data_IF_730182856434
#
_entry.id   IF_730182856434
#
_cell.length_a   1.000
_cell.length_b   1.000
_cell.length_c   1.000
_cell.angle_alpha   90.00
_cell.angle_beta   90.00
_cell.angle_gamma   90.00
#
_symmetry.space_group_name_H-M   'P 1'
#
loop_
_entity.id
_entity.type
_entity.pdbx_description
1 polymer ?
#
# COMPACT_ATOMS: atom_id res chain seq x y z
N UNK A 1 -0.10 7.05 11.79
CA UNK A 1 -1.18 7.92 11.19
C UNK A 1 -0.96 7.19 9.70
N UNK A 2 -2.40 6.62 9.65
CA UNK A 2 -2.23 5.63 8.80
C UNK A 2 -3.19 5.67 7.93
N UNK A 3 -3.36 7.40 7.26
CA UNK A 3 -4.20 7.73 6.26
C UNK A 3 -3.70 7.18 4.79
N UNK A 4 -2.66 6.58 4.28
CA UNK A 4 -2.54 6.45 3.08
C UNK A 4 -2.99 4.53 3.26
N UNK A 5 -3.57 3.89 4.07
CA UNK A 5 -3.87 2.88 4.04
C UNK A 5 -5.55 2.91 3.95
N UNK A 6 -5.86 3.32 5.35
CA UNK A 6 -7.28 3.11 5.72
C UNK A 6 -8.19 4.71 5.31
N UNK A 7 -7.59 6.01 4.78
CA UNK A 7 -7.94 7.04 4.17
C UNK A 7 -9.57 6.65 3.74
N UNK A 8 -10.18 7.93 4.30
CA UNK A 8 -11.55 7.25 3.12
C UNK A 8 -11.52 9.42 2.57
N UNK A 9 -12.30 9.20 1.39
CA UNK A 9 -12.35 10.40 0.29
C UNK A 9 -13.62 10.89 1.09
N UNK A 10 -13.36 12.07 1.63
CA UNK A 10 -14.79 12.76 2.35
C UNK A 10 -14.60 14.30 1.60
N UNK A 11 -15.70 14.93 1.30
CA UNK A 11 -15.62 16.34 0.90
C UNK A 11 -16.19 16.64 2.22
N UNK A 12 -15.47 17.77 2.63
CA UNK A 12 -15.46 18.52 3.79
C UNK A 12 -16.50 19.44 3.45
N UNK A 13 -17.57 19.54 4.93
CA UNK A 13 -18.51 20.09 5.34
C UNK A 13 -18.51 20.95 6.69
N UNK A 14 -19.58 22.02 7.16
CA UNK A 14 -19.42 22.35 8.25
C UNK A 14 -20.03 21.18 9.34
N UNK A 15 -18.75 21.42 10.02
CA UNK A 15 -18.29 19.92 11.22
C UNK A 15 -17.91 19.24 10.66
N UNK A 16 -17.40 18.44 9.69
CA UNK A 16 -16.79 17.45 8.82
C UNK A 16 -15.44 17.97 7.92
N UNK A 17 -14.36 17.32 8.69
CA UNK A 17 -13.40 17.99 8.09
C UNK A 17 -13.13 17.15 6.83
N UNK A 18 -12.14 17.73 5.60
CA UNK A 18 -11.83 16.80 4.38
C UNK A 18 -11.00 15.88 4.62
N UNK A 19 -10.78 15.04 4.24
CA UNK A 19 -9.84 13.84 4.34
C UNK A 19 -9.38 12.94 2.81
N UNK A 20 -8.39 12.63 3.22
CA UNK A 20 -7.56 12.10 1.37
C UNK A 20 -8.09 10.50 1.86
N UNK A 21 -8.41 10.43 0.54
CA UNK A 21 -8.50 8.61 0.39
C UNK A 21 -7.37 7.65 0.60
N UNK A 22 -7.48 6.35 1.02
CA UNK A 22 -6.21 5.51 1.28
C UNK A 22 -6.35 4.52 0.02
N UNK A 23 -5.42 3.52 0.05
CA UNK A 23 -5.13 2.93 -0.86
C UNK A 23 -6.43 1.84 -0.79
N UNK A 24 -6.92 1.53 0.32
CA UNK A 24 -8.14 0.41 0.63
C UNK A 24 -9.17 1.03 0.08
N UNK A 25 -9.30 2.51 -0.03
CA UNK A 25 -10.50 3.34 -0.16
C UNK A 25 -10.82 3.39 -1.80
N UNK A 26 -9.51 3.67 -2.59
CA UNK A 26 -9.31 3.33 -3.91
C UNK A 26 -9.87 1.55 -4.76
N UNK A 27 -9.01 0.83 -3.74
CA UNK A 27 -9.16 -0.67 -4.78
C UNK A 27 -10.81 -0.66 -4.46
N UNK A 28 -11.29 -0.26 -3.47
CA UNK A 28 -12.95 -0.53 -2.97
C UNK A 28 -13.70 -0.40 -4.32
N UNK A 29 -13.42 0.69 -5.10
CA UNK A 29 -13.89 1.38 -6.22
C UNK A 29 -14.47 0.11 -7.22
N UNK A 30 -16.02 0.83 -7.76
CA UNK A 30 -15.94 -0.55 -8.98
C UNK A 30 -15.13 -1.25 -9.86
N UNK A 31 -14.77 -2.59 -10.22
CA UNK A 31 -13.96 -2.94 -11.09
C UNK A 31 -12.35 -2.80 -11.04
N UNK A 32 -11.84 -2.69 -9.45
CA UNK A 32 -10.58 -2.69 -9.57
C UNK A 32 -10.46 -4.65 -9.10
N UNK A 33 -9.63 -4.73 -9.31
CA UNK A 33 -9.05 -6.36 -9.56
C UNK A 33 -9.18 -6.80 -8.03
N UNK A 34 -9.98 -7.90 -7.20
CA UNK A 34 -10.22 -8.45 -6.31
C UNK A 34 -9.94 -9.75 -6.25
N UNK A 35 -9.58 -10.46 -5.53
CA UNK A 35 -9.72 -11.98 -5.11
C UNK A 35 -9.78 -12.06 -3.68
N UNK A 36 -10.76 -12.88 -3.42
CA UNK A 36 -11.06 -13.55 -1.76
C UNK A 36 -10.90 -14.91 -1.95
N UNK A 37 -10.39 -15.19 -0.44
CA UNK A 37 -9.46 -16.42 -0.48
C UNK A 37 -10.66 -16.90 0.52
N UNK A 38 -11.70 -16.15 0.81
CA UNK A 38 -12.38 -17.23 2.09
C UNK A 38 -12.00 -17.96 3.00
N UNK A 39 -11.00 -17.47 3.65
CA UNK A 39 -10.16 -17.78 4.80
C UNK A 39 -8.51 -18.58 4.56
N UNK A 40 -8.53 -18.91 3.37
CA UNK A 40 -7.24 -19.72 3.27
C UNK A 40 -6.43 -19.15 2.67
N UNK A 41 -4.93 -20.00 3.11
CA UNK A 41 -3.58 -19.61 2.88
C UNK A 41 -3.16 -18.74 1.37
N UNK A 42 -2.52 -17.81 1.60
CA UNK A 42 -2.00 -17.35 -0.34
C UNK A 42 -1.25 -18.82 -0.82
N UNK A 43 -1.71 -19.04 -1.95
CA UNK A 43 -0.70 -19.58 -2.90
C UNK A 43 -0.21 -19.15 -4.50
N UNK A 44 1.25 -19.34 -4.54
CA UNK A 44 1.83 -18.57 -5.68
C UNK A 44 0.75 -18.16 -6.59
N UNK A 45 -0.04 -19.47 -7.50
CA UNK A 45 -1.13 -19.63 -8.32
C UNK A 45 -1.91 -18.31 -7.96
N UNK A 46 -2.29 -17.82 -7.20
CA UNK A 46 -3.24 -16.77 -6.71
C UNK A 46 -2.56 -15.43 -6.85
N UNK A 47 -1.47 -15.27 -6.37
CA UNK A 47 -0.42 -14.25 -6.62
C UNK A 47 -0.49 -13.85 -8.07
N UNK A 48 -0.22 -14.94 -8.60
CA UNK A 48 0.26 -15.14 -10.14
C UNK A 48 -0.59 -14.12 -11.37
N UNK A 49 -2.01 -15.41 -10.82
CA UNK A 49 -3.90 -15.02 -11.51
C UNK A 49 -3.60 -13.16 -11.05
N UNK A 50 -3.55 -12.78 -10.10
CA UNK A 50 -3.92 -11.27 -9.70
C UNK A 50 -2.97 -10.49 -10.46
N UNK A 51 -1.81 -10.80 -10.41
CA UNK A 51 -0.80 -10.48 -11.11
C UNK A 51 -1.13 -9.57 -12.80
N UNK A 52 -1.11 -10.74 -13.02
CA UNK A 52 -1.70 -10.88 -14.57
C UNK A 52 -3.13 -10.20 -14.85
N UNK A 53 -3.96 -10.74 -13.97
CA UNK A 53 -5.04 -9.36 -13.88
C UNK A 53 -5.16 -7.97 -13.96
N UNK A 54 -4.06 -7.87 -13.03
CA UNK A 54 -3.42 -6.18 -13.29
C UNK A 54 -2.74 -5.85 -14.50
N UNK A 55 -2.10 -6.66 -15.24
CA UNK A 55 -1.51 -6.31 -16.22
C UNK A 55 -2.34 -6.33 -18.08
N UNK A 56 -3.24 -7.42 -17.70
CA UNK A 56 -4.32 -7.24 -18.88
C UNK A 56 -4.88 -6.29 -18.63
N UNK A 57 -4.92 -5.73 -17.84
CA UNK A 57 -6.14 -4.00 -17.61
C UNK A 57 -4.60 -3.24 -17.85
N UNK A 58 -3.25 -3.06 -18.07
CA UNK A 58 -2.16 -2.05 -18.67
C UNK A 58 -1.88 -1.64 -17.26
N UNK A 59 -1.83 -2.47 -16.43
CA UNK A 59 -1.12 -1.86 -14.84
C UNK A 59 0.18 -3.08 -14.91
N UNK A 60 1.06 -2.91 -13.62
CA UNK A 60 2.38 -3.37 -13.35
C UNK A 60 2.37 -3.67 -11.92
N UNK A 61 2.87 -4.06 -11.64
CA UNK A 61 2.94 -4.66 -9.86
C UNK A 61 4.33 -4.91 -9.53
N UNK A 62 5.32 -3.84 -9.04
CA UNK A 62 5.93 -3.47 -8.30
C UNK A 62 6.23 -4.02 -6.47
N UNK A 63 5.18 -3.90 -5.76
CA UNK A 63 4.85 -3.91 -4.86
C UNK A 63 4.12 -4.93 -4.19
N UNK A 64 4.18 -5.62 -3.39
CA UNK A 64 3.37 -6.31 -2.30
C UNK A 64 3.42 -5.92 -1.14
N UNK A 65 2.48 -5.47 -0.77
CA UNK A 65 1.94 -4.32 0.83
C UNK A 65 1.10 -5.47 1.74
N UNK A 66 1.48 -5.96 2.93
CA UNK A 66 0.93 -7.16 3.50
C UNK A 66 1.23 -6.40 5.55
N UNK A 67 0.60 -7.08 6.14
CA UNK A 67 0.80 -7.40 7.20
C UNK A 67 2.03 -8.61 7.38
N UNK A 68 1.99 -8.33 8.98
CA UNK A 68 2.61 -9.80 9.18
C UNK A 68 2.17 -11.12 8.74
N UNK A 69 1.18 -11.12 8.82
CA UNK A 69 0.59 -12.24 8.74
C UNK A 69 0.34 -12.94 7.31
N UNK A 70 0.14 -12.23 6.08
CA UNK A 70 0.41 -12.59 5.21
C UNK A 70 1.90 -12.65 4.63
N UNK A 71 2.85 -11.67 4.92
CA UNK A 71 4.00 -12.06 4.95
C UNK A 71 4.65 -13.48 5.38
N UNK A 72 4.11 -13.97 6.35
CA UNK A 72 4.66 -15.45 6.91
C UNK A 72 4.52 -16.23 5.71
N UNK A 73 2.89 -16.22 5.26
CA UNK A 73 2.30 -17.19 4.32
C UNK A 73 3.59 -16.78 3.35
N UNK A 74 3.46 -15.84 2.66
CA UNK A 74 4.23 -15.62 1.02
C UNK A 74 5.52 -16.20 1.62
N UNK A 75 6.34 -15.81 2.70
CA UNK A 75 7.50 -17.10 3.34
C UNK A 75 7.27 -18.47 2.84
N UNK A 76 6.45 -19.12 3.46
CA UNK A 76 6.36 -20.30 3.33
C UNK A 76 6.03 -20.85 1.97
N UNK A 77 5.34 -20.26 1.05
CA UNK A 77 5.42 -20.19 -0.22
C UNK A 77 6.80 -20.14 -0.78
N UNK A 78 7.77 -19.59 -0.66
CA UNK A 78 9.26 -19.17 -1.04
C UNK A 78 9.97 -20.18 -0.55
N UNK A 79 9.72 -21.08 0.24
CA UNK A 79 10.44 -22.04 0.99
C UNK A 79 10.78 -23.13 -0.03
N UNK A 80 9.86 -23.56 -1.08
CA UNK A 80 9.98 -24.36 -2.15
C UNK A 80 10.26 -23.87 -3.23
N UNK A 81 10.89 -22.47 -3.13
CA UNK A 81 10.93 -21.78 -4.83
C UNK A 81 12.29 -20.98 -4.70
N UNK A 82 13.00 -21.22 -3.61
CA UNK A 82 14.13 -20.41 -3.68
C UNK A 82 14.90 -20.24 -4.57
N UNK A 83 15.23 -19.05 -5.33
CA UNK A 83 16.61 -18.41 -5.92
C UNK A 83 16.78 -17.16 -5.28
N UNK A 84 17.79 -18.17 -3.55
CA UNK A 84 18.38 -16.81 -3.10
C UNK A 84 19.64 -16.25 -3.57
N UNK A 85 19.59 -14.33 -4.13
CA UNK A 85 20.47 -14.28 -4.20
C UNK A 85 21.12 -14.08 -3.04
N UNK A 86 22.48 -14.82 -2.66
CA UNK A 86 23.05 -14.22 -1.38
C UNK A 86 23.50 -13.00 -1.54
N UNK A 87 22.80 -11.82 -0.85
CA UNK A 87 23.72 -10.89 -0.74
C UNK A 87 24.35 -11.26 1.22
N UNK A 88 25.60 -11.13 1.24
CA UNK A 88 26.55 -11.48 2.17
C UNK A 88 26.08 -11.19 3.82
N UNK A 89 24.69 -10.34 4.12
CA UNK A 89 24.90 -9.46 5.49
C UNK A 89 23.50 -9.75 6.08
N UNK A 90 23.11 -11.06 5.94
CA UNK A 90 21.96 -11.36 6.87
C UNK A 90 21.19 -12.67 7.07
N UNK A 91 21.59 -13.29 8.01
CA UNK A 91 21.40 -14.49 8.44
C UNK A 91 20.04 -14.43 9.09
N UNK A 92 19.14 -14.77 8.46
CA UNK A 92 17.55 -14.57 8.48
C UNK A 92 16.66 -14.86 7.36
N UNK A 93 15.85 -15.73 6.94
CA UNK A 93 14.88 -15.61 5.76
C UNK A 93 13.99 -14.28 5.52
N UNK A 94 14.49 -12.93 5.18
CA UNK A 94 13.94 -12.43 5.33
C UNK A 94 13.74 -12.00 3.48
N UNK A 95 12.18 -12.42 3.00
CA UNK A 95 11.94 -12.14 1.50
C UNK A 95 11.80 -10.66 1.45
N UNK A 96 12.82 -10.24 0.51
CA UNK A 96 12.61 -8.60 0.30
C UNK A 96 11.75 -8.68 -1.62
N UNK A 97 11.80 -9.58 -1.98
CA UNK A 97 11.11 -10.16 -3.01
C UNK A 97 10.30 -11.07 -4.43
N UNK A 98 9.24 -10.95 -4.32
CA UNK A 98 8.43 -12.12 -5.04
C UNK A 98 9.24 -12.04 -6.70
N UNK A 99 9.07 -13.28 -7.01
CA UNK A 99 9.49 -12.77 -8.45
C UNK A 99 8.38 -13.75 -9.34
N UNK A 100 7.48 -13.59 -9.64
CA UNK A 100 6.36 -13.74 -10.93
C UNK A 100 6.53 -14.55 -12.25
N UNK A 101 6.06 -15.79 -12.05
CA UNK A 101 6.47 -16.64 -13.40
C UNK A 101 5.67 -16.57 -14.39
N UNK A 102 4.85 -15.43 -14.64
CA UNK A 102 4.31 -14.68 -15.99
C UNK A 102 5.90 -14.48 -17.00
N UNK A 103 5.63 -14.92 -17.65
CA UNK A 103 6.64 -14.45 -19.06
C UNK A 103 6.70 -12.61 -19.23
N UNK A 104 7.88 -12.52 -18.79
CA UNK A 104 8.01 -10.59 -18.91
C UNK A 104 7.70 -10.43 -16.93
N UNK A 105 7.57 -11.49 -16.13
CA UNK A 105 7.04 -10.94 -14.61
C UNK A 105 8.19 -10.04 -14.47
N UNK A 106 7.73 -8.81 -13.32
CA UNK A 106 7.83 -7.54 -12.77
C UNK A 106 8.48 -8.39 -11.44
N UNK A 107 9.65 -8.07 -11.18
CA UNK A 107 10.05 -8.44 -9.95
C UNK A 107 9.54 -7.22 -8.67
N UNK A 108 8.52 -7.90 -7.81
CA UNK A 108 7.57 -7.03 -6.41
C UNK A 108 8.52 -6.89 -5.69
N UNK A 109 8.71 -6.16 -5.09
CA UNK A 109 9.07 -5.88 -3.24
C UNK A 109 8.20 -5.89 -2.26
N UNK A 110 8.54 -6.82 -1.43
CA UNK A 110 7.76 -7.14 -0.53
C UNK A 110 7.23 -5.99 0.52
N UNK A 111 6.58 -5.33 0.71
CA UNK A 111 6.56 -4.18 1.96
C UNK A 111 5.52 -4.92 2.94
N UNK A 112 5.86 -5.35 4.37
CA UNK A 112 5.53 -5.22 5.66
C UNK A 112 4.99 -4.33 6.39
N UNK A 113 3.83 -4.01 6.78
CA UNK A 113 3.73 -3.06 7.28
C UNK A 113 2.74 -3.57 8.61
N UNK A 114 3.18 -3.66 10.17
CA UNK A 114 2.12 -3.44 11.02
C UNK A 114 0.68 -3.06 11.25
N UNK A 115 0.28 -2.33 10.49
CA UNK A 115 -0.85 -1.67 10.63
C UNK A 115 -1.73 -1.80 9.35
N UNK A 116 -1.15 -2.77 8.50
CA UNK A 116 -1.91 -3.29 7.35
C UNK A 116 -3.12 -4.25 7.61
N UNK A 117 -4.43 -4.66 7.23
CA UNK A 117 -5.11 -5.04 7.71
C UNK A 117 -4.66 -6.76 7.55
N UNK A 118 -4.60 -7.59 8.89
CA UNK A 118 -3.99 -9.31 8.71
C UNK A 118 -4.53 -9.86 7.83
N UNK A 119 -5.85 -9.74 7.55
CA UNK A 119 -6.68 -10.92 6.40
C UNK A 119 -6.50 -10.21 4.74
N UNK A 120 -5.69 -9.12 4.57
CA UNK A 120 -5.57 -7.97 2.94
C UNK A 120 -4.08 -8.37 2.59
N UNK A 121 -4.01 -8.42 1.53
CA UNK A 121 -2.65 -8.00 0.89
C UNK A 121 -3.06 -7.43 -0.35
N UNK A 122 -2.39 -6.41 -1.06
CA UNK A 122 -2.81 -5.15 -1.39
C UNK A 122 -1.47 -5.40 -2.48
N UNK A 123 -1.56 -5.32 -4.05
CA UNK A 123 -0.53 -5.39 -4.99
C UNK A 123 -0.60 -4.08 -6.25
N UNK A 124 0.19 -3.53 -5.86
CA UNK A 124 0.10 -2.22 -6.95
C UNK A 124 1.66 -1.74 -7.34
N UNK A 125 1.89 -1.08 -8.06
CA UNK A 125 2.87 -0.20 -8.56
C UNK A 125 3.05 1.27 -7.43
N UNK A 126 4.20 1.65 -7.20
CA UNK A 126 4.51 2.25 -6.30
C UNK A 126 4.54 4.04 -7.10
N UNK A 127 4.75 3.52 -8.05
CA UNK A 127 5.15 5.16 -9.48
C UNK A 127 3.31 5.59 -9.68
N UNK A 128 2.72 5.14 -9.26
CA UNK A 128 1.14 5.76 -9.02
C UNK A 128 0.77 6.48 -7.86
N UNK A 129 1.45 6.42 -6.43
CA UNK A 129 1.42 7.32 -5.57
C UNK A 129 2.35 8.15 -5.55
N UNK A 130 1.49 9.49 -5.27
CA UNK A 130 2.57 10.50 -5.07
C UNK A 130 1.40 11.60 -4.07
N UNK A 131 2.47 12.22 -3.24
CA UNK A 131 2.47 13.30 -2.26
C UNK A 131 2.20 14.64 -3.13
N UNK A 132 0.84 15.41 -2.85
CA UNK A 132 0.98 16.62 -3.00
C UNK A 132 0.49 17.40 -2.23
N UNK A 133 0.75 18.71 -2.29
CA UNK A 133 -0.05 19.90 -1.65
C UNK A 133 -1.50 19.87 -2.01
N UNK A 134 -2.27 20.57 -1.18
CA UNK A 134 -3.77 20.75 -1.21
C UNK A 134 -3.41 22.46 -1.89
N UNK A 135 -4.18 22.84 -3.20
CA UNK A 135 -4.35 23.97 -3.39
C UNK A 135 -4.10 25.12 -2.75
N UNK A 136 -2.69 25.85 -3.18
CA UNK A 136 -1.97 27.16 -1.99
C UNK A 136 -2.20 26.80 -0.52
N UNK A 137 -2.02 25.40 -0.39
CA UNK A 137 -1.52 25.18 0.74
C UNK A 137 -0.15 24.28 1.02
N UNK A 138 0.83 24.90 -0.10
CA UNK A 138 2.16 24.00 0.21
C UNK A 138 2.62 24.46 1.92
N UNK A 139 4.16 24.02 2.00
CA UNK A 139 4.90 24.44 3.03
C UNK A 139 4.77 26.38 3.25
N UNK A 140 3.87 26.67 4.36
CA UNK A 140 4.68 28.07 4.68
C UNK A 140 4.19 28.29 6.02
N UNK A 141 4.91 29.53 6.58
CA UNK A 141 4.80 29.84 8.26
C UNK A 141 3.63 30.78 8.29
N UNK A 142 3.24 30.79 9.45
CA UNK A 142 2.26 31.22 10.42
C UNK A 142 2.66 32.23 11.48
N UNK A 143 2.69 33.04 12.02
CA UNK A 143 2.90 33.92 12.70
C UNK A 143 1.96 33.09 14.20
N UNK A 144 2.28 33.03 15.07
CA UNK A 144 1.63 32.00 16.19
C UNK A 144 2.08 33.07 17.56
N UNK A 145 2.70 34.30 17.78
CA UNK A 145 2.85 35.13 18.78
C UNK A 145 1.33 35.16 19.56
N UNK A 146 1.21 36.00 20.54
CA UNK A 146 0.68 36.13 21.55
C UNK A 146 0.73 37.48 21.91
N UNK A 147 -0.10 38.55 21.03
CA UNK A 147 -0.26 39.94 21.78
C UNK A 147 0.48 40.30 22.95
N UNK A 148 1.56 41.09 22.73
CA UNK A 148 2.34 41.43 24.03
C UNK A 148 3.33 40.59 24.94
N UNK A 149 3.37 39.31 23.82
CA UNK A 149 4.66 38.35 24.41
C UNK A 149 6.14 38.89 24.13
N UNK A 150 6.60 39.33 25.20
CA UNK A 150 8.45 38.88 24.33
C UNK A 150 9.10 37.86 24.35
N UNK A 151 8.38 36.78 23.23
CA UNK A 151 8.87 36.10 22.31
C UNK A 151 8.22 36.07 20.71
N UNK A 152 8.96 35.26 20.15
CA UNK A 152 9.08 35.03 18.41
C UNK A 152 8.58 33.56 18.62
N UNK A 153 7.13 33.51 18.18
CA UNK A 153 6.86 31.99 17.67
C UNK A 153 6.22 31.97 16.59
N UNK A 154 6.62 31.14 15.50
CA UNK A 154 6.11 30.67 14.58
C UNK A 154 5.73 28.98 14.03
N UNK A 155 4.85 29.16 13.17
CA UNK A 155 4.10 28.03 13.08
C UNK A 155 4.37 27.63 11.50
N UNK A 156 5.05 26.42 11.64
CA UNK A 156 4.78 25.95 10.12
C UNK A 156 3.95 25.43 9.97
N UNK A 157 2.81 25.25 8.57
CA UNK A 157 1.77 24.46 8.31
C UNK A 157 1.73 24.22 6.89
N UNK A 158 1.37 22.91 6.47
CA UNK A 158 1.49 22.43 5.47
C UNK A 158 0.34 21.44 5.42
N UNK A 159 -0.91 21.02 4.31
CA UNK A 159 -1.22 20.19 4.25
C UNK A 159 -1.79 19.38 2.87
N UNK A 160 -1.66 18.14 2.82
CA UNK A 160 -0.92 17.37 1.67
C UNK A 160 -1.82 16.39 1.50
N UNK A 161 -2.28 15.60 0.37
CA UNK A 161 -3.11 14.67 0.51
C UNK A 161 -1.58 13.31 -0.65
N UNK A 162 -2.77 12.20 -1.21
CA UNK A 162 -2.02 11.10 -1.66
C UNK A 162 -3.10 10.92 -2.90
N UNK A 163 -2.21 11.32 -4.23
CA UNK A 163 -2.98 10.90 -5.16
C UNK A 163 -2.20 9.96 -5.63
N UNK A 164 -3.34 9.02 -6.42
CA UNK A 164 -3.22 8.22 -6.87
C UNK A 164 -3.82 7.85 -8.21
N UNK A 165 -3.05 7.22 -9.36
CA UNK A 165 -3.13 7.12 -10.36
C UNK A 165 -3.94 6.07 -10.77
N UNK A 166 -4.89 6.23 -11.93
CA UNK A 166 -5.49 5.27 -12.72
C UNK A 166 -5.78 3.61 -11.48
N UNK A 167 -6.08 3.82 -10.38
CA UNK A 167 -6.38 2.62 -9.01
C UNK A 167 -6.83 1.99 -9.30
N UNK A 168 -8.29 1.99 -10.19
CA UNK A 168 -9.37 1.09 -11.09
C UNK A 168 -8.33 -0.04 -11.68
N UNK A 169 -6.99 -0.01 -12.59
CA UNK A 169 -6.22 -0.26 -13.49
C UNK A 169 -5.10 -0.96 -12.66
N UNK A 170 -4.63 -0.45 -11.67
CA UNK A 170 -3.23 -0.55 -11.30
C UNK A 170 -3.09 -1.14 -9.87
N UNK A 171 -4.17 -1.19 -9.20
CA UNK A 171 -4.45 -1.53 -7.62
C UNK A 171 -5.38 -3.01 -7.70
N UNK A 172 -4.81 -3.91 -7.04
CA UNK A 172 -5.37 -5.40 -6.73
C UNK A 172 -5.21 -5.76 -5.46
N UNK A 173 -6.36 -6.38 -4.83
CA UNK A 173 -6.59 -6.77 -3.41
C UNK A 173 -6.43 -8.35 -3.21
N UNK A 174 -5.37 -9.00 -2.95
CA UNK A 174 -6.32 -10.36 -1.86
C UNK A 174 -7.08 -9.75 -0.82
N UNK A 175 -8.40 -10.60 -0.33
CA UNK A 175 -9.13 -10.39 0.55
C UNK A 175 -9.82 -11.80 1.38
N UNK A 176 -9.69 -11.53 2.85
CA UNK A 176 -10.02 -12.59 3.32
C UNK A 176 -8.99 -13.98 3.68
N UNK A 177 -7.48 -13.37 3.55
CA UNK A 177 -6.75 -14.19 3.63
C UNK A 177 -6.69 -14.86 5.42
N UNK A 178 -6.17 -16.16 5.24
CA UNK A 178 -6.17 -16.97 6.73
C UNK A 178 -5.36 -16.15 7.55
N UNK A 179 -5.18 -15.58 8.61
CA UNK A 179 -4.85 -14.83 9.46
C UNK A 179 -3.56 -15.38 10.31
N UNK A 180 -3.59 -17.17 10.10
CA UNK A 180 -2.56 -18.14 10.84
C UNK A 180 -1.90 -18.70 9.21
N UNK A 181 -0.41 -19.42 9.84
CA UNK A 181 0.00 -20.05 9.31
C UNK A 181 -0.52 -21.57 9.84
N UNK A 182 -0.43 -22.34 9.40
CA UNK A 182 -0.47 -23.61 9.57
C UNK A 182 0.71 -24.29 8.96
#
# INVERSE_FOLDING_TARGET
>A
NDTLIYGRKIMGNKGTPSMSGGLLYYADKKGAAKKNLSGKEIDAKVINDLMEEVYLRGGNVNTILTNTAGARQISKLAANTIRTERQDTATGHRISTFVSDIVGGGEATIIVDPNFPKNKVALFDRTILSIHPLQGRALYDVDAGVPGADFVARQIRGEYGVKVKNAKEKIAILENISTSVS
#
